data_IF_038735284452
#
_entry.id   IF_038735284452
#
_cell.length_a   1.000
_cell.length_b   1.000
_cell.length_c   1.000
_cell.angle_alpha   90.00
_cell.angle_beta   90.00
_cell.angle_gamma   90.00
#
_symmetry.space_group_name_H-M   'P 1'
#
loop_
_entity.id
_entity.type
_entity.pdbx_description
1 polymer ?
#
# COMPACT_ATOMS: atom_id res chain seq x y z
N UNK A 1 -1.83 -8.15 15.03
CA UNK A 1 -3.01 -7.48 15.47
C UNK A 1 -2.59 -6.02 14.43
N UNK A 2 -3.42 -5.50 14.07
CA UNK A 2 -3.67 -4.26 12.85
C UNK A 2 -3.82 -3.07 13.35
N UNK A 3 -3.28 -1.98 13.28
CA UNK A 3 -3.94 -0.41 13.72
C UNK A 3 -4.85 -0.33 12.77
N UNK A 4 -5.78 0.57 13.03
CA UNK A 4 -7.20 1.29 12.26
C UNK A 4 -6.06 2.79 11.93
N UNK A 5 -6.13 2.22 11.08
CA UNK A 5 -5.18 4.33 10.75
C UNK A 5 -6.41 4.86 9.78
N UNK A 6 -6.51 6.49 10.01
CA UNK A 6 -7.31 6.82 9.36
C UNK A 6 -8.18 7.74 10.37
N UNK A 7 -9.31 8.07 9.98
CA UNK A 7 -10.40 8.64 10.76
C UNK A 7 -11.40 8.31 9.84
N UNK A 8 -12.87 8.26 10.62
CA UNK A 8 -14.29 7.58 10.15
C UNK A 8 -14.68 8.52 9.12
N UNK A 9 -14.38 9.81 8.92
CA UNK A 9 -14.34 10.73 7.81
C UNK A 9 -13.76 11.12 6.78
N UNK A 10 -12.83 10.14 7.18
CA UNK A 10 -11.87 10.22 5.81
C UNK A 10 -11.39 8.98 4.41
N UNK A 11 -11.31 9.07 3.62
CA UNK A 11 -11.05 8.06 2.63
C UNK A 11 -10.22 7.07 3.26
N UNK A 12 -11.22 5.62 3.09
CA UNK A 12 -10.57 4.58 3.84
C UNK A 12 -8.59 4.30 3.12
N UNK A 13 -8.27 4.24 4.29
CA UNK A 13 -6.58 3.47 3.85
C UNK A 13 -6.51 2.07 2.91
N UNK A 14 -5.80 2.00 2.47
CA UNK A 14 -5.46 1.11 1.32
C UNK A 14 -4.32 0.53 1.39
N UNK A 15 -3.81 -0.45 1.50
CA UNK A 15 -2.46 -1.19 1.63
C UNK A 15 -2.42 -1.36 -0.01
N UNK A 16 -1.34 0.00 -0.59
CA UNK A 16 -1.14 -0.46 -2.08
C UNK A 16 0.51 -0.45 -2.14
N UNK A 17 0.44 -1.65 -2.81
CA UNK A 17 1.92 -2.12 -2.91
C UNK A 17 2.06 -2.58 -4.58
N UNK A 18 3.31 -1.45 -5.33
CA UNK A 18 3.30 -1.05 -6.04
C UNK A 18 4.91 -2.17 -6.77
N UNK A 19 4.98 -3.30 -7.74
CA UNK A 19 6.06 -4.05 -8.00
C UNK A 19 6.45 -2.55 -8.72
N UNK A 20 8.06 -2.41 -8.61
CA UNK A 20 8.95 -1.75 -8.94
C UNK A 20 9.17 -2.10 -10.78
N UNK A 21 9.33 -2.94 -11.07
CA UNK A 21 9.13 -3.40 -12.71
C UNK A 21 7.93 -2.84 -13.32
N UNK A 22 6.57 -3.20 -12.86
CA UNK A 22 5.30 -2.65 -13.36
C UNK A 22 5.50 -1.26 -13.26
N UNK A 23 5.74 -0.61 -12.23
CA UNK A 23 5.62 1.01 -11.84
C UNK A 23 6.86 1.82 -13.11
N UNK A 24 7.95 1.14 -13.48
CA UNK A 24 9.43 1.54 -14.24
C UNK A 24 8.33 1.22 -15.97
N UNK A 25 7.79 -0.14 -15.65
CA UNK A 25 7.61 0.12 -17.22
C UNK A 25 6.30 0.96 -17.77
N UNK A 26 5.38 1.57 -16.62
CA UNK A 26 3.92 2.18 -17.27
C UNK A 26 4.93 3.85 -16.97
N UNK A 27 6.02 4.21 -16.11
CA UNK A 27 6.21 5.11 -16.33
C UNK A 27 7.33 5.65 -17.21
N UNK A 28 8.03 4.79 -18.31
CA UNK A 28 8.59 4.57 -19.41
C UNK A 28 7.56 4.96 -20.59
N UNK A 29 6.42 4.16 -20.64
CA UNK A 29 5.10 3.90 -21.46
C UNK A 29 4.70 5.84 -21.13
N UNK A 30 4.62 6.07 -20.49
CA UNK A 30 4.11 7.52 -19.82
C UNK A 30 4.77 8.67 -20.47
N UNK A 31 6.03 8.72 -20.56
CA UNK A 31 7.21 9.21 -20.47
C UNK A 31 7.40 9.45 -22.04
N UNK A 32 7.98 8.19 -22.57
CA UNK A 32 8.69 8.58 -23.84
C UNK A 32 7.59 8.26 -24.99
N UNK A 33 5.98 8.45 -24.86
CA UNK A 33 5.24 7.93 -25.90
C UNK A 33 4.44 9.57 -25.65
N UNK A 34 5.30 10.50 -25.57
CA UNK A 34 4.94 11.70 -25.40
C UNK A 34 3.59 12.11 -26.77
N UNK A 35 3.66 11.94 -27.78
CA UNK A 35 2.61 12.60 -28.81
C UNK A 35 1.32 12.00 -28.54
N UNK A 36 1.49 10.34 -28.16
CA UNK A 36 0.18 9.95 -27.65
C UNK A 36 -0.36 10.13 -26.51
N UNK A 37 0.10 9.89 -25.38
CA UNK A 37 -0.13 10.66 -24.08
C UNK A 37 -0.15 12.22 -24.25
N UNK A 38 -0.06 13.24 -25.17
CA UNK A 38 -0.48 14.36 -25.21
C UNK A 38 -1.92 14.61 -25.88
N UNK A 39 -1.91 13.51 -27.11
CA UNK A 39 -3.33 13.84 -27.79
C UNK A 39 -4.57 13.39 -26.73
N UNK A 40 -4.49 12.91 -25.69
CA UNK A 40 -5.42 12.19 -24.53
C UNK A 40 -5.56 13.84 -23.58
N UNK A 41 -4.82 14.67 -23.90
CA UNK A 41 -4.76 16.21 -22.54
C UNK A 41 -5.49 16.83 -23.38
N UNK A 42 -6.50 17.67 -23.13
CA UNK A 42 -7.40 19.08 -23.59
C UNK A 42 -6.36 19.53 -23.73
N UNK A 43 -6.43 20.44 -25.38
CA UNK A 43 -4.96 21.09 -26.04
C UNK A 43 -4.58 22.58 -24.81
N UNK A 44 -5.85 23.53 -24.80
CA UNK A 44 -5.64 24.52 -23.67
C UNK A 44 -5.45 24.34 -22.60
N UNK A 45 -5.21 23.00 -22.08
CA UNK A 45 -4.41 22.82 -20.53
C UNK A 45 -3.06 22.18 -20.64
N UNK A 46 -2.46 21.59 -22.15
CA UNK A 46 -1.54 21.23 -22.24
C UNK A 46 0.19 22.20 -22.10
N UNK A 47 -0.45 23.46 -21.74
CA UNK A 47 0.84 24.31 -21.81
C UNK A 47 0.20 25.35 -20.09
N UNK A 48 -0.71 25.00 -19.69
CA UNK A 48 -1.06 26.40 -18.83
C UNK A 48 -0.96 25.09 -17.46
N UNK A 49 -1.07 24.41 -17.53
CA UNK A 49 -1.05 23.34 -15.97
C UNK A 49 -0.09 21.95 -16.23
N UNK A 50 0.59 21.56 -15.11
CA UNK A 50 1.50 20.59 -14.79
C UNK A 50 0.56 19.48 -14.90
N UNK A 51 0.70 18.06 -15.81
CA UNK A 51 -0.46 17.02 -15.91
C UNK A 51 0.25 16.24 -14.70
N UNK A 52 -0.49 15.69 -13.93
CA UNK A 52 -0.61 14.64 -13.26
C UNK A 52 -1.12 13.60 -13.02
N UNK A 53 0.21 12.31 -12.48
CA UNK A 53 -0.56 11.20 -13.01
C UNK A 53 -0.60 10.33 -11.32
N UNK A 54 -1.55 9.72 -10.67
CA UNK A 54 -1.23 8.97 -10.24
C UNK A 54 -1.18 7.51 -10.04
N UNK A 55 0.20 6.82 -10.24
CA UNK A 55 0.22 5.32 -10.86
C UNK A 55 -0.03 4.67 -9.32
N UNK A 56 -0.81 3.69 -8.95
CA UNK A 56 -1.44 2.98 -8.27
C UNK A 56 -1.44 1.74 -8.60
N UNK A 57 -1.26 0.41 -7.41
CA UNK A 57 -2.15 -0.98 -8.01
C UNK A 57 -3.37 -0.78 -7.79
N UNK A 58 -3.80 -1.23 -9.33
CA UNK A 58 -5.07 -1.57 -9.44
C UNK A 58 -6.05 -2.42 -8.52
N UNK A 59 -5.21 -3.33 -7.83
CA UNK A 59 -6.36 -4.10 -6.84
C UNK A 59 -4.93 -4.37 -5.97
N UNK A 60 -6.05 -2.96 -4.72
CA UNK A 60 -4.40 -2.82 -3.44
C UNK A 60 -5.44 -3.71 -2.74
N UNK A 61 -4.95 -3.84 -1.49
CA UNK A 61 -5.41 -4.63 -0.30
C UNK A 61 -5.96 -3.55 0.51
N UNK A 62 -7.84 -3.72 0.89
CA UNK A 62 -8.09 -3.05 1.94
C UNK A 62 -7.68 -3.12 3.44
N UNK A 63 -7.51 -2.44 4.07
CA UNK A 63 -6.85 -2.70 5.41
C UNK A 63 -7.55 -3.54 6.78
N UNK A 64 -9.11 -3.62 6.25
CA UNK A 64 -9.74 -4.83 6.93
C UNK A 64 -9.19 -6.37 6.75
N UNK A 65 -9.07 -6.47 5.45
CA UNK A 65 -8.83 -7.66 5.05
C UNK A 65 -6.86 -8.17 5.36
N UNK A 66 -6.15 -6.96 5.77
CA UNK A 66 -4.99 -7.58 6.12
C UNK A 66 -4.65 -8.28 7.04
N UNK A 67 -5.43 -8.39 8.69
CA UNK A 67 -5.23 -9.46 9.17
C UNK A 67 -5.74 -10.73 8.93
N UNK A 68 -6.93 -11.03 7.86
CA UNK A 68 -6.87 -12.26 7.08
C UNK A 68 -5.21 -12.58 6.54
N UNK A 69 -5.30 -11.68 5.75
CA UNK A 69 -4.29 -12.09 5.10
C UNK A 69 -2.93 -12.38 5.74
N UNK A 70 -2.25 -11.99 7.07
CA UNK A 70 -1.00 -12.20 7.69
C UNK A 70 -1.69 -13.49 8.25
N UNK A 71 -2.71 -13.90 8.68
CA UNK A 71 -3.24 -15.10 9.41
C UNK A 71 -2.85 -16.19 8.14
N UNK A 72 -3.69 -16.17 6.88
CA UNK A 72 -3.08 -16.86 5.47
C UNK A 72 -1.29 -16.88 5.23
N UNK A 73 -0.84 -15.97 5.61
CA UNK A 73 0.83 -16.26 5.64
C UNK A 73 1.45 -16.91 6.69
N UNK A 74 1.03 -16.94 7.73
CA UNK A 74 1.30 -17.41 8.76
C UNK A 74 0.60 -17.85 9.97
N UNK A 75 0.90 -19.40 9.30
CA UNK A 75 -0.11 -20.55 9.96
C UNK A 75 0.12 -21.28 11.16
N UNK A 76 1.69 -21.18 11.46
CA UNK A 76 2.24 -21.07 13.35
C UNK A 76 1.33 -20.09 13.90
N UNK A 77 0.96 -19.27 13.59
CA UNK A 77 0.46 -17.50 14.95
C UNK A 77 -1.73 -17.75 15.05
N UNK A 78 -1.95 -18.95 14.01
CA UNK A 78 -2.99 -19.74 14.18
C UNK A 78 -3.34 -20.63 15.35
N UNK A 79 -2.12 -21.19 15.24
CA UNK A 79 -1.95 -22.15 16.83
C UNK A 79 -1.51 -21.36 18.00
N UNK A 80 -0.87 -19.95 18.13
CA UNK A 80 -0.83 -19.20 19.58
C UNK A 80 -2.30 -18.50 19.80
N UNK A 81 -2.93 -18.25 18.79
CA UNK A 81 -4.14 -17.78 18.75
C UNK A 81 -5.13 -18.35 19.31
N UNK A 82 -5.03 -19.87 19.72
CA UNK A 82 -6.29 -20.81 20.02
C UNK A 82 -5.50 -20.95 21.60
N UNK A 83 -4.26 -20.28 22.23
CA UNK A 83 -3.76 -20.40 23.64
C UNK A 83 -4.33 -18.94 24.39
N UNK A 84 -4.96 -18.30 24.16
CA UNK A 84 -4.96 -16.64 24.57
C UNK A 84 -4.75 -15.38 24.21
N UNK A 85 -3.95 -15.70 22.94
CA UNK A 85 -3.16 -14.29 21.99
C UNK A 85 -4.21 -14.05 21.91
N UNK A 86 -4.50 -12.50 21.58
CA UNK A 86 -5.28 -11.29 20.97
C UNK A 86 -5.39 -11.70 19.37
N UNK A 87 -6.64 -11.63 19.12
CA UNK A 87 -7.37 -12.70 17.78
C UNK A 87 -6.59 -11.41 16.65
N UNK A 88 -6.21 -12.14 15.59
CA UNK A 88 -5.52 -11.15 14.43
C UNK A 88 -7.30 -10.28 14.24
N UNK A 89 -6.72 -8.77 14.26
CA UNK A 89 -7.97 -7.72 13.68
C UNK A 89 -7.22 -6.79 13.93
N UNK A 90 -8.25 -5.93 12.94
CA UNK A 90 -8.14 -4.36 13.92
C UNK A 90 -8.13 -3.60 14.88
N UNK A 91 -7.27 -2.95 15.63
CA UNK A 91 -7.63 -2.56 17.08
C UNK A 91 -7.07 -1.05 17.16
N UNK A 92 -7.51 0.25 17.83
CA UNK A 92 -7.17 1.54 17.87
C UNK A 92 -5.50 1.87 17.73
N UNK A 93 -5.43 2.88 17.33
CA UNK A 93 -3.65 3.10 16.70
C UNK A 93 -3.32 3.23 17.84
N UNK A 94 -3.72 3.83 19.07
CA UNK A 94 -3.18 3.96 20.53
C UNK A 94 -2.94 2.49 21.04
N UNK A 95 -3.91 1.71 21.18
CA UNK A 95 -3.53 0.87 21.62
C UNK A 95 -2.28 0.08 21.08
N UNK A 96 -2.85 -0.06 19.51
CA UNK A 96 -1.63 -0.98 18.78
C UNK A 96 -0.17 -0.10 19.28
N UNK A 97 -0.39 0.84 19.28
CA UNK A 97 0.86 1.97 19.78
C UNK A 97 1.88 1.38 20.81
N UNK A 98 0.97 1.52 21.92
CA UNK A 98 1.19 1.49 22.99
C UNK A 98 1.56 0.05 23.46
N UNK A 99 1.11 -1.32 22.33
CA UNK A 99 2.03 -2.83 21.98
C UNK A 99 3.34 -3.00 21.35
N UNK A 100 3.42 -1.74 20.53
CA UNK A 100 5.08 -1.99 19.88
C UNK A 100 5.82 -1.41 20.58
N UNK A 101 5.47 -0.51 21.53
CA UNK A 101 6.36 0.25 22.19
C UNK A 101 7.35 -0.90 23.59
N UNK A 102 6.48 -1.36 24.19
CA UNK A 102 6.71 -2.69 24.50
C UNK A 102 7.20 -3.42 24.53
N UNK A 103 7.44 -3.90 23.00
CA UNK A 103 7.73 -5.69 22.20
C UNK A 103 9.38 -5.84 21.97
N UNK A 104 9.99 -4.49 22.57
CA UNK A 104 11.00 -3.89 21.83
C UNK A 104 12.39 -4.99 23.15
N UNK A 105 12.48 -6.23 22.47
CA UNK A 105 13.43 -7.25 23.17
C UNK A 105 14.51 -7.52 22.32
N UNK A 106 16.07 -8.15 23.07
CA UNK A 106 16.87 -8.60 22.45
C UNK A 106 17.73 -7.63 21.51
N UNK A 107 19.00 -7.95 20.69
CA UNK A 107 19.73 -7.49 20.43
C UNK A 107 19.81 -6.39 19.44
N UNK A 108 18.61 -6.39 18.89
CA UNK A 108 18.13 -5.11 18.50
C UNK A 108 17.14 -3.70 18.97
N UNK A 109 17.24 -4.42 20.41
CA UNK A 109 16.05 -3.38 20.70
C UNK A 109 15.93 -2.05 20.83
N UNK A 110 16.91 -1.55 20.44
CA UNK A 110 17.83 -0.15 19.83
C UNK A 110 17.11 0.26 18.72
N UNK A 111 17.03 -0.43 17.88
CA UNK A 111 16.71 -0.28 16.55
C UNK A 111 15.44 -0.91 16.39
N UNK A 112 14.56 -1.37 17.22
CA UNK A 112 12.77 -1.38 17.22
C UNK A 112 12.52 -0.59 17.62
N UNK A 113 13.29 -0.10 18.75
CA UNK A 113 12.73 1.42 19.53
C UNK A 113 12.74 2.68 18.35
N UNK A 114 14.00 2.85 17.33
CA UNK A 114 14.23 3.78 16.71
C UNK A 114 12.77 3.60 15.71
N UNK A 115 12.73 2.78 15.21
CA UNK A 115 11.64 2.01 14.39
C UNK A 115 10.58 2.49 14.24
N UNK A 116 9.74 1.85 15.89
CA UNK A 116 8.69 2.32 16.57
C UNK A 116 8.56 3.69 17.07
N UNK A 117 9.42 4.81 16.93
CA UNK A 117 9.70 6.32 17.18
C UNK A 117 8.72 6.86 16.28
N UNK A 118 9.34 6.64 15.07
CA UNK A 118 9.15 7.07 13.94
C UNK A 118 7.88 6.72 13.28
N UNK A 119 7.59 5.40 13.74
CA UNK A 119 6.04 4.99 12.82
C UNK A 119 4.96 5.86 13.60
N UNK A 120 5.62 5.71 15.00
CA UNK A 120 4.81 6.16 16.11
C UNK A 120 4.16 7.86 15.58
N UNK A 121 5.46 8.81 15.68
CA UNK A 121 5.08 10.03 15.09
C UNK A 121 4.28 10.20 13.58
N UNK A 122 5.06 9.04 12.65
CA UNK A 122 4.31 9.55 11.73
C UNK A 122 3.04 9.21 11.85
N UNK A 123 2.35 8.22 12.20
CA UNK A 123 0.76 7.96 12.48
C UNK A 123 0.13 8.80 13.13
N UNK A 124 0.49 9.36 14.31
CA UNK A 124 0.13 10.31 15.24
C UNK A 124 -0.25 12.04 14.73
N UNK A 125 0.93 11.97 13.58
CA UNK A 125 0.60 13.45 13.01
C UNK A 125 -0.81 13.47 12.13
N UNK A 126 -1.20 12.21 11.71
CA UNK A 126 -1.91 11.85 11.52
C UNK A 126 -2.13 12.17 9.57
N UNK A 127 -0.51 11.52 9.51
CA UNK A 127 -0.44 11.20 7.81
C UNK A 127 -1.57 9.53 7.70
N UNK A 128 -2.38 10.42 6.98
CA UNK A 128 -3.20 8.95 6.08
C UNK A 128 -2.86 8.58 4.74
N UNK A 129 -2.25 7.68 4.45
CA UNK A 129 -2.42 7.37 2.78
C UNK A 129 -3.71 7.32 2.52
N UNK A 130 -4.07 8.17 1.67
CA UNK A 130 -5.11 7.52 1.13
C UNK A 130 -5.03 7.30 -0.02
N UNK A 131 -6.05 6.54 -0.25
CA UNK A 131 -6.40 5.72 -2.04
C UNK A 131 -6.68 7.00 -2.94
N UNK A 132 -5.91 7.59 -3.97
CA UNK A 132 -5.33 8.51 -4.37
C UNK A 132 -6.53 8.04 -5.98
N UNK A 133 -7.20 8.70 -6.63
CA UNK A 133 -8.00 8.47 -8.00
C UNK A 133 -6.98 8.20 -8.71
N UNK A 134 -6.99 7.19 -9.65
CA UNK A 134 -6.22 7.05 -11.19
C UNK A 134 -6.78 6.76 -11.89
N UNK A 135 -8.33 7.20 -11.76
CA UNK A 135 -8.66 6.57 -13.22
C UNK A 135 -8.66 7.03 -15.06
N UNK A 136 -7.87 8.46 -14.17
CA UNK A 136 -7.56 8.96 -15.90
C UNK A 136 -6.23 8.62 -15.87
N UNK A 137 -5.38 8.07 -15.64
CA UNK A 137 -3.94 7.90 -15.31
C UNK A 137 -4.05 5.73 -15.92
N UNK A 138 -5.13 5.14 -15.52
CA UNK A 138 -5.30 3.69 -15.48
C UNK A 138 -6.15 3.73 -17.30
N UNK A 139 -7.03 4.73 -17.65
CA UNK A 139 -7.33 4.55 -19.03
C UNK A 139 -6.42 4.96 -19.85
N UNK A 140 -5.41 5.49 -19.58
CA UNK A 140 -4.42 6.63 -20.46
C UNK A 140 -3.09 5.24 -20.80
N UNK A 141 -2.77 4.60 -19.39
CA UNK A 141 -1.73 3.89 -19.37
C UNK A 141 -2.25 2.57 -20.27
N UNK A 142 -3.95 2.07 -19.98
CA UNK A 142 -4.47 1.19 -21.10
C UNK A 142 -4.37 1.32 -22.64
N UNK A 143 -4.77 2.83 -22.69
CA UNK A 143 -4.51 3.12 -24.24
C UNK A 143 -2.88 3.30 -24.84
N UNK A 144 -2.13 3.21 -23.76
CA UNK A 144 -0.63 3.04 -24.21
C UNK A 144 -0.16 1.55 -24.08
N UNK A 145 -0.72 0.84 -23.40
CA UNK A 145 0.37 -0.86 -23.40
C UNK A 145 -1.53 -1.47 -23.29
N UNK A 146 -2.22 -1.49 -24.39
CA UNK A 146 -3.47 -1.97 -24.29
C UNK A 146 -3.35 -3.56 -23.95
N UNK A 147 -4.84 -4.15 -23.10
CA UNK A 147 -4.77 -5.74 -23.13
C UNK A 147 -3.96 -6.03 -21.61
N UNK A 148 -3.29 -5.74 -20.74
CA UNK A 148 -1.90 -5.83 -20.25
C UNK A 148 -1.45 -5.11 -18.98
N UNK A 149 -2.39 -3.66 -18.36
CA UNK A 149 -1.87 -2.85 -17.33
C UNK A 149 -2.37 -3.31 -16.10
N UNK A 150 -3.61 -3.80 -16.11
CA UNK A 150 -4.38 -4.13 -14.64
C UNK A 150 -3.44 -5.93 -14.61
N UNK A 151 -3.59 -6.53 -15.76
CA UNK A 151 -3.17 -8.12 -15.47
C UNK A 151 -1.50 -8.11 -15.32
N UNK A 152 -1.09 -7.43 -15.48
CA UNK A 152 0.77 -7.24 -15.42
C UNK A 152 1.50 -7.00 -13.93
N UNK A 153 -0.04 -6.46 -13.33
CA UNK A 153 0.32 -5.62 -12.04
C UNK A 153 -0.32 -6.86 -11.07
N UNK A 154 0.13 -7.72 -10.49
CA UNK A 154 -0.18 -8.60 -9.24
C UNK A 154 -0.93 -7.43 -8.40
N UNK A 155 -1.90 -8.30 -7.51
CA UNK A 155 -2.79 -7.96 -6.71
C UNK A 155 -2.26 -8.38 -4.98
N UNK A 156 -2.38 -6.87 -4.80
CA UNK A 156 -1.60 -7.06 -3.19
C UNK A 156 -2.64 -8.46 -2.65
N UNK A 157 -2.08 -9.57 -2.44
CA UNK A 157 -2.67 -10.81 -1.74
C UNK A 157 -1.45 -11.83 -1.34
N UNK A 158 -2.29 -12.50 -0.41
CA UNK A 158 -1.35 -13.74 0.45
C UNK A 158 -0.23 -14.39 -0.14
N UNK A 159 -0.46 -14.25 -1.99
CA UNK A 159 0.74 -15.23 -2.17
C UNK A 159 1.75 -14.08 -2.60
N UNK A 160 1.37 -12.78 -3.51
CA UNK A 160 2.23 -11.55 -3.28
C UNK A 160 3.25 -11.41 -2.26
N UNK A 161 2.55 -10.84 -0.74
CA UNK A 161 2.84 -10.67 0.26
C UNK A 161 4.20 -11.92 0.94
N UNK A 162 3.59 -13.22 0.76
CA UNK A 162 4.62 -14.28 0.97
C UNK A 162 5.73 -14.25 0.04
N UNK A 163 5.51 -13.81 -1.07
CA UNK A 163 6.26 -13.92 -1.87
C UNK A 163 7.47 -12.64 -1.98
N UNK A 164 7.13 -11.90 -1.35
CA UNK A 164 8.11 -11.01 -0.87
C UNK A 164 8.76 -10.58 0.56
N UNK A 165 7.71 -11.71 1.35
CA UNK A 165 7.92 -11.77 2.90
C UNK A 165 9.60 -13.10 2.62
N UNK A 166 9.73 -13.80 1.64
CA UNK A 166 10.78 -14.81 1.61
C UNK A 166 12.28 -14.14 1.12
N UNK A 167 11.81 -13.22 0.33
CA UNK A 167 13.05 -12.63 0.03
C UNK A 167 13.82 -11.78 0.43
N UNK A 168 13.30 -11.22 1.75
CA UNK A 168 13.84 -10.49 2.67
C UNK A 168 14.51 -11.25 3.81
#
# INVERSE_FOLDING_TARGET
MVPRIGRADQPSFAVDVIPVDWLVSNLVALTSRRDETLAHIDASTLHTAPQIYHVRNPRPLRLEDLPQMIADMCPGQQQQQQQGAAAAGLVPLEQWLGSVETAAEGEDAAGQLARSAVIKQMLSTGTAMFSLDNAKTMDLLETLNPGGVVEACPGVDAAFLDGLWRRM
#
